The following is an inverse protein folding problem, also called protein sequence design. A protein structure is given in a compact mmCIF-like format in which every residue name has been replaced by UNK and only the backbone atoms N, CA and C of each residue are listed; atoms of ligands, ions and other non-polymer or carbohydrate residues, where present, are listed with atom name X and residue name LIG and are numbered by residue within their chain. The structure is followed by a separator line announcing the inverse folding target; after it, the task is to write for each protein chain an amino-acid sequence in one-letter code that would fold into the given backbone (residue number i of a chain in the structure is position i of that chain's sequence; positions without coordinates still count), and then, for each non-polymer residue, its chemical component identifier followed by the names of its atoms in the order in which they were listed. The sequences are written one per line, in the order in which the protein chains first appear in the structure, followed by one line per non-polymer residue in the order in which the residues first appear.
data_IF_451637434467
#
_entry.id   IF_451637434467
#
_cell.length_a   1.000
_cell.length_b   1.000
_cell.length_c   1.000
_cell.angle_alpha   90.00
_cell.angle_beta   90.00
_cell.angle_gamma   90.00
#
_symmetry.space_group_name_H-M   'P 1'
#
loop_
_entity.id
_entity.type
_entity.pdbx_description
1 polymer ?
#
# COMPACT_ATOMS: atom_id res chain seq x y z
N UNK A 1 23.75 -13.54 -9.44
CA UNK A 1 22.39 -12.67 -8.32
C UNK A 1 22.65 -11.90 -7.39
N UNK A 2 22.45 -10.54 -7.52
CA UNK A 2 22.75 -9.63 -6.48
C UNK A 2 21.47 -10.13 -5.56
N UNK A 3 22.11 -9.82 -3.65
CA UNK A 3 20.77 -9.64 -2.97
C UNK A 3 19.71 -9.47 -2.91
N UNK A 4 20.17 -8.19 -3.57
CA UNK A 4 18.14 -7.38 -3.98
C UNK A 4 17.88 -8.48 -4.78
N UNK A 5 18.09 -8.77 -6.24
CA UNK A 5 17.30 -9.77 -6.82
C UNK A 5 16.71 -10.78 -6.15
N UNK A 6 17.34 -11.46 -5.66
CA UNK A 6 16.91 -12.55 -4.54
C UNK A 6 15.93 -12.29 -3.61
N UNK A 7 16.22 -11.77 -2.68
CA UNK A 7 14.50 -10.39 -2.16
C UNK A 7 13.48 -10.20 -3.15
N UNK A 8 13.64 -10.22 -4.45
CA UNK A 8 12.46 -9.50 -5.88
C UNK A 8 12.01 -10.79 -5.44
N UNK A 9 13.28 -11.95 -6.63
CA UNK A 9 12.39 -13.36 -6.65
C UNK A 9 11.52 -13.88 -5.14
N UNK A 10 11.90 -13.37 -4.36
CA UNK A 10 11.47 -13.80 -2.74
C UNK A 10 9.82 -13.19 -2.76
N UNK A 11 9.86 -11.87 -2.63
CA UNK A 11 8.47 -11.52 -2.16
C UNK A 11 7.33 -11.20 -3.45
N UNK A 12 7.80 -11.73 -4.75
CA UNK A 12 7.01 -12.02 -6.11
C UNK A 12 6.68 -13.58 -6.39
N UNK A 13 7.61 -14.66 -5.05
CA UNK A 13 6.42 -15.59 -4.57
C UNK A 13 5.36 -16.22 -4.29
N UNK A 14 4.88 -16.89 -4.90
CA UNK A 14 2.94 -16.85 -4.59
C UNK A 14 2.67 -16.47 -3.28
N UNK A 15 2.92 -16.80 -1.92
CA UNK A 15 2.45 -16.39 -1.28
C UNK A 15 2.42 -15.38 -0.84
N UNK A 16 3.92 -14.81 -0.62
CA UNK A 16 4.54 -13.61 -0.67
C UNK A 16 3.72 -12.21 -1.51
N UNK A 17 3.87 -12.55 -2.79
CA UNK A 17 3.37 -11.87 -3.72
C UNK A 17 1.32 -11.81 -3.06
N UNK A 18 0.88 -12.28 -2.66
CA UNK A 18 -0.46 -12.81 -2.27
C UNK A 18 -0.73 -11.93 -0.72
N UNK A 19 0.01 -12.30 -0.15
CA UNK A 19 0.57 -11.64 1.23
C UNK A 19 0.81 -10.00 0.90
N UNK A 20 1.44 -9.59 0.07
CA UNK A 20 2.15 -8.41 -0.30
C UNK A 20 1.32 -7.63 -1.00
N UNK A 21 0.41 -8.01 -1.67
CA UNK A 21 -1.12 -7.48 -2.15
C UNK A 21 -2.07 -6.98 -1.10
N UNK A 22 -2.21 -8.06 -0.27
CA UNK A 22 -3.38 -7.85 0.57
C UNK A 22 -3.01 -6.56 1.38
N UNK A 23 -2.01 -6.87 2.42
CA UNK A 23 -1.48 -5.90 2.91
C UNK A 23 -1.26 -4.38 2.55
N UNK A 24 -0.60 -4.16 1.09
CA UNK A 24 -1.09 -3.21 0.44
C UNK A 24 -2.06 -2.51 -0.10
N UNK A 25 -3.21 -3.57 -0.10
CA UNK A 25 -4.35 -2.90 -0.50
C UNK A 25 -4.93 -2.66 0.95
N UNK A 26 -4.89 -3.15 1.80
CA UNK A 26 -5.69 -3.09 3.26
C UNK A 26 -5.31 -1.78 3.66
N UNK A 27 -3.53 -1.49 3.62
CA UNK A 27 -3.07 -0.06 4.24
C UNK A 27 -3.56 0.75 3.28
N UNK A 28 -3.67 1.18 1.57
CA UNK A 28 -4.46 1.74 1.15
C UNK A 28 -5.69 2.37 1.52
N UNK A 29 -6.35 0.81 1.94
CA UNK A 29 -7.45 1.83 1.93
C UNK A 29 -8.23 2.15 3.27
N UNK A 30 -7.54 1.98 4.22
CA UNK A 30 -7.49 2.24 5.94
C UNK A 30 -6.84 3.95 6.09
N UNK A 31 -5.74 4.07 4.83
CA UNK A 31 -5.20 5.67 4.50
C UNK A 31 -6.62 6.45 4.05
N UNK A 32 -6.86 5.90 3.14
CA UNK A 32 -7.53 6.45 2.27
C UNK A 32 -8.90 7.12 3.08
N UNK A 33 -9.37 5.80 4.07
CA UNK A 33 -10.74 6.08 4.92
C UNK A 33 -10.08 7.30 6.34
N UNK A 34 -9.02 6.86 7.08
CA UNK A 34 -8.36 8.09 7.58
C UNK A 34 -8.74 9.39 6.79
N UNK A 35 -7.83 9.81 5.36
CA UNK A 35 -7.99 10.62 5.25
C UNK A 35 -9.18 11.85 4.94
N UNK A 36 -10.14 10.83 4.32
CA UNK A 36 -11.67 11.50 4.33
C UNK A 36 -12.06 12.13 5.48
N UNK A 37 -12.16 11.25 6.57
CA UNK A 37 -12.11 11.68 8.19
C UNK A 37 -11.68 12.70 8.85
N UNK A 38 -10.35 12.96 8.30
CA UNK A 38 -9.67 14.46 8.45
C UNK A 38 -10.08 15.47 8.41
N UNK A 39 -10.50 15.23 6.83
CA UNK A 39 -11.03 16.57 6.17
C UNK A 39 -12.65 16.64 6.12
N UNK A 40 -13.53 15.55 6.45
CA UNK A 40 -15.05 15.89 6.22
C UNK A 40 -15.00 16.41 7.56
N UNK A 41 -16.30 16.78 7.65
CA UNK A 41 -17.15 17.70 8.80
C UNK A 41 -17.69 15.96 9.62
N UNK A 42 -18.56 15.22 9.30
CA UNK A 42 -19.34 14.58 9.84
C UNK A 42 -19.03 12.71 8.65
N UNK A 43 -19.94 11.75 9.15
CA UNK A 43 -19.76 10.38 8.93
C UNK A 43 -20.36 10.29 7.81
N UNK A 44 -21.31 11.17 6.72
CA UNK A 44 -22.10 10.74 6.19
C UNK A 44 -21.85 11.86 4.80
N UNK A 45 -21.38 12.87 5.46
CA UNK A 45 -20.12 13.05 3.99
C UNK A 45 -18.65 12.37 4.18
N UNK A 46 -17.88 11.79 4.81
CA UNK A 46 -17.08 10.86 4.21
C UNK A 46 -17.39 9.78 3.56
N UNK A 47 -18.30 9.35 4.13
CA UNK A 47 -18.91 8.01 3.64
C UNK A 47 -19.23 8.45 1.81
N UNK A 48 -19.75 9.61 1.68
CA UNK A 48 -20.47 9.77 0.30
C UNK A 48 -19.43 10.47 -0.81
N UNK A 49 -18.01 11.17 0.32
CA UNK A 49 -16.98 11.05 -0.35
C UNK A 49 -16.17 9.95 -1.05
N UNK A 50 -15.96 8.81 0.02
CA UNK A 50 -15.49 7.75 -0.21
C UNK A 50 -16.30 7.25 -1.84
N UNK A 51 -17.47 6.65 -1.72
CA UNK A 51 -17.84 6.32 -2.87
C UNK A 51 -18.44 7.18 -4.11
N UNK A 52 -17.95 8.71 -3.86
CA UNK A 52 -17.32 9.64 -5.45
C UNK A 52 -16.33 8.99 -5.44
N UNK A 53 -15.35 8.86 -5.08
CA UNK A 53 -14.33 8.90 -5.29
C UNK A 53 -13.79 7.31 -6.04
N UNK A 54 -14.42 6.28 -5.69
CA UNK A 54 -14.33 5.08 -5.93
C UNK A 54 -12.66 4.73 -6.31
N UNK A 55 -11.88 5.18 -5.48
CA UNK A 55 -10.05 4.64 -5.52
C UNK A 55 -9.79 3.15 -5.28
N UNK A 56 -9.29 2.42 -6.10
CA UNK A 56 -9.35 0.86 -6.17
C UNK A 56 -7.32 1.08 -6.22
N UNK A 57 -6.77 0.62 -5.19
CA UNK A 57 -5.41 0.33 -5.86
C UNK A 57 -5.37 -0.98 -6.43
N UNK A 58 -4.73 -0.32 -7.94
CA UNK A 58 -4.17 -0.60 -8.80
C UNK A 58 -2.89 -1.72 -8.56
N UNK A 59 -2.48 -2.94 -8.92
CA UNK A 59 -1.56 -4.37 -8.33
C UNK A 59 -0.54 -4.03 -9.19
N UNK A 60 -0.16 -3.22 -10.37
CA UNK A 60 1.04 -2.41 -10.83
C UNK A 60 1.65 -1.67 -9.99
N UNK A 61 1.36 -0.77 -9.35
CA UNK A 61 1.79 0.15 -8.41
C UNK A 61 2.30 -0.04 -7.05
N UNK A 62 1.54 -1.70 -6.38
CA UNK A 62 2.33 -2.67 -5.89
C UNK A 62 3.17 -3.44 -5.99
N UNK A 63 3.89 -3.82 -7.22
CA UNK A 63 4.59 -4.25 -7.39
C UNK A 63 5.65 -3.44 -7.70
N UNK A 64 5.64 -2.24 -8.35
CA UNK A 64 6.57 -1.23 -8.63
C UNK A 64 7.32 -0.72 -7.69
N UNK A 65 5.87 -0.58 -5.96
CA UNK A 65 6.99 -0.52 -4.93
C UNK A 65 7.39 -1.42 -3.90
N UNK A 66 7.09 -2.66 -4.35
CA UNK A 66 7.90 -3.91 -4.11
C UNK A 66 9.49 -3.73 -4.18
N UNK A 67 9.40 -3.49 -5.83
CA UNK A 67 11.11 -3.19 -6.48
C UNK A 67 11.43 -2.22 -6.17
N UNK A 68 10.56 -0.91 -5.72
CA UNK A 68 11.58 0.12 -5.30
C UNK A 68 12.10 -0.25 -3.78
N UNK A 69 11.52 -0.36 -3.42
CA UNK A 69 11.78 -0.81 -1.93
C UNK A 69 12.77 -1.36 -1.76
N UNK A 70 12.76 -2.68 -2.45
CA UNK A 70 13.77 -3.84 -2.70
C UNK A 70 14.97 -3.44 -3.18
N UNK A 71 15.13 -2.52 -4.54
CA UNK A 71 16.11 -2.08 -4.74
C UNK A 71 17.47 -0.93 -4.26
N UNK A 72 16.32 0.02 -3.64
CA UNK A 72 16.56 0.76 -2.31
C UNK A 72 17.42 0.39 -0.91
N UNK A 73 17.08 -1.03 -1.02
CA UNK A 73 17.78 -1.24 0.46
C UNK A 73 19.14 -1.74 0.69
N UNK A 74 19.46 -1.20 1.28
CA UNK A 74 21.17 -0.87 1.51
C UNK A 74 22.15 -1.85 2.33
N UNK A 75 20.56 -2.47 3.73
CA UNK A 75 21.11 -3.66 4.47
C UNK A 75 19.96 -4.83 4.45
N UNK A 76 20.80 -5.58 3.89
CA UNK A 76 19.32 -6.61 4.02
C UNK A 76 19.34 -7.46 5.18
N UNK A 77 20.06 -6.93 6.42
CA UNK A 77 20.07 -8.06 7.57
C UNK A 77 18.78 -7.56 8.37
N UNK A 78 18.25 -6.40 7.86
CA UNK A 78 17.17 -5.86 8.11
C UNK A 78 15.52 -5.48 8.01
N UNK A 79 15.87 -6.26 6.22
CA UNK A 79 14.95 -6.42 5.68
C UNK A 79 13.55 -6.57 6.00
N UNK A 80 13.45 -8.18 6.47
CA UNK A 80 12.34 -8.69 6.47
C UNK A 80 11.84 -7.88 7.58
N UNK A 81 12.13 -7.09 8.79
CA UNK A 81 11.63 -6.78 9.73
C UNK A 81 11.31 -5.21 9.33
N UNK A 82 11.87 -4.66 8.40
CA UNK A 82 11.26 -3.12 7.97
C UNK A 82 10.74 -2.96 6.04
N UNK A 83 10.47 -4.06 5.94
CA UNK A 83 9.93 -4.61 4.11
C UNK A 83 8.50 -3.81 4.66
N UNK A 84 8.05 -4.25 5.55
CA UNK A 84 6.34 -4.23 6.01
C UNK A 84 6.10 -2.68 6.31
N UNK A 85 6.77 -2.21 7.34
CA UNK A 85 6.78 -1.20 7.78
C UNK A 85 7.04 0.11 6.07
N UNK A 86 7.99 0.17 5.14
CA UNK A 86 7.92 0.62 4.17
C UNK A 86 6.66 0.43 3.02
N UNK A 87 6.48 -0.88 2.79
CA UNK A 87 5.17 -1.18 1.90
C UNK A 87 3.91 -0.59 2.35
N UNK A 88 3.68 -0.17 4.32
CA UNK A 88 2.58 0.57 4.66
C UNK A 88 3.09 1.91 4.68
N UNK A 89 3.96 2.45 4.17
CA UNK A 89 4.23 3.96 3.71
C UNK A 89 4.14 4.54 2.54
N UNK A 90 4.50 3.16 1.74
CA UNK A 90 4.31 3.32 0.24
C UNK A 90 2.35 3.46 -0.30
N UNK A 91 2.25 2.63 0.42
CA UNK A 91 0.59 2.13 0.20
C UNK A 91 -0.17 3.26 0.73
N UNK A 92 0.26 4.24 1.99
CA UNK A 92 -0.47 5.13 2.61
C UNK A 92 -0.10 6.65 1.58
N UNK A 93 1.19 6.67 1.00
CA UNK A 93 1.61 7.79 0.04
C UNK A 93 0.61 7.80 -1.11
N UNK A 94 0.53 6.48 -2.01
CA UNK A 94 -0.14 6.07 -2.68
C UNK A 94 -1.83 6.38 -2.33
N UNK A 95 -2.47 6.40 -1.61
CA UNK A 95 -3.87 6.54 -1.17
C UNK A 95 -3.62 7.96 -1.04
N UNK A 96 -2.62 8.89 -0.34
CA UNK A 96 -2.79 10.46 -0.14
C UNK A 96 -2.69 10.87 -1.98
N UNK A 97 -1.70 10.59 -2.52
CA UNK A 97 -1.39 10.87 -3.95
C UNK A 97 -2.74 11.26 -4.32
N UNK A 98 -3.81 9.89 -4.39
CA UNK A 98 -4.95 9.69 -5.27
C UNK A 98 -5.99 10.32 -4.78
N UNK A 99 -6.13 10.61 -3.39
CA UNK A 99 -6.70 11.85 -2.42
C UNK A 99 -6.78 12.56 -2.43
N UNK A 100 -5.63 13.29 -3.02
CA UNK A 100 -5.15 14.60 -3.35
C UNK A 100 -5.56 15.49 -4.51
N UNK A 101 -5.52 14.23 -5.41
CA UNK A 101 -5.56 14.22 -6.53
C UNK A 101 -7.40 14.66 -7.18
N UNK A 102 -7.95 13.02 -6.45
CA UNK A 102 -9.41 13.26 -6.71
C UNK A 102 -10.03 13.92 -5.88
N UNK A 103 -9.49 15.17 -4.69
CA UNK A 103 -10.73 15.93 -4.13
C UNK A 103 -10.55 17.49 -4.80
N UNK A 104 -11.28 18.06 -5.37
CA UNK A 104 -11.32 19.29 -5.94
C UNK A 104 -11.51 20.28 -5.00
N UNK A 105 -11.88 19.95 -3.72
CA UNK A 105 -12.66 20.97 -2.91
C UNK A 105 -11.96 20.86 -1.70
N UNK A 106 -10.43 19.83 -1.70
CA UNK A 106 -9.38 19.77 -0.72
C UNK A 106 -8.32 21.49 -0.54
N UNK A 107 -8.85 22.41 0.17
CA UNK A 107 -7.84 23.47 0.88
C UNK A 107 -6.60 23.15 0.41
N UNK A 108 -5.81 24.08 -0.14
CA UNK A 108 -4.09 23.40 0.26
C UNK A 108 -3.43 22.69 -0.29
N UNK A 109 -3.77 21.87 -1.05
CA UNK A 109 -3.43 20.19 -1.67
C UNK A 109 -1.95 20.07 -1.28
N UNK A 110 -1.05 20.88 -1.69
CA UNK A 110 0.08 20.94 -1.71
C UNK A 110 0.83 20.64 -0.49
N UNK A 111 0.46 21.87 0.50
CA UNK A 111 0.32 21.98 1.63
C UNK A 111 0.27 20.50 3.02
N UNK A 112 -0.82 19.86 2.63
CA UNK A 112 -1.73 19.17 3.32
C UNK A 112 -0.67 17.28 2.72
N UNK A 113 -0.15 17.50 1.21
CA UNK A 113 0.51 16.37 0.92
C UNK A 113 1.98 16.30 1.62
N UNK A 114 2.27 17.83 1.85
CA UNK A 114 3.80 17.09 2.14
C UNK A 114 4.06 16.88 4.06
N UNK A 115 2.78 18.04 4.63
CA UNK A 115 2.83 17.77 6.05
C UNK A 115 2.17 16.17 6.34
N UNK A 116 1.16 15.83 5.71
CA UNK A 116 1.26 14.20 5.41
C UNK A 116 2.03 13.19 5.06
N UNK A 117 2.93 13.50 3.97
CA UNK A 117 4.18 12.32 3.44
C UNK A 117 4.75 12.63 4.84
N UNK A 118 5.18 13.61 5.58
CA UNK A 118 6.16 13.57 6.69
C UNK A 118 5.92 13.02 7.98
N UNK A 119 4.51 13.05 8.14
CA UNK A 119 3.98 12.20 9.26
C UNK A 119 3.85 10.73 8.85
N UNK A 120 3.75 10.03 7.55
CA UNK A 120 3.77 8.86 6.87
C UNK A 120 5.49 8.44 7.75
N UNK A 121 6.13 9.41 6.72
CA UNK A 121 7.79 8.93 6.85
C UNK A 121 8.18 8.79 8.40
N UNK A 122 8.13 9.53 9.20
CA UNK A 122 8.23 9.48 10.67
C UNK A 122 7.21 8.20 11.30
N UNK A 123 6.40 7.57 11.01
CA UNK A 123 6.03 6.60 11.48
C UNK A 123 4.44 6.99 12.55
N UNK A 124 4.25 8.29 12.14
CA UNK A 124 3.12 8.97 13.04
C UNK A 124 1.73 8.81 12.72
N UNK A 125 1.75 8.82 11.46
CA UNK A 125 0.05 8.85 10.16
C UNK A 125 -0.42 7.30 10.68
N UNK A 126 0.07 5.91 10.95
CA UNK A 126 -0.47 5.11 11.03
C UNK A 126 -0.91 4.28 12.87
N UNK A 127 -1.82 5.08 13.23
CA UNK A 127 -2.21 4.99 14.42
C UNK A 127 -2.80 3.37 14.91
N UNK A 128 -2.96 3.59 16.83
CA UNK A 128 -3.41 2.00 17.00
C UNK A 128 -5.08 1.46 16.38
N UNK A 129 -5.84 2.34 16.03
CA UNK A 129 -7.38 1.70 15.57
C UNK A 129 -6.67 1.34 13.94
N UNK A 130 -6.25 2.06 13.42
CA UNK A 130 -5.62 1.26 11.55
C UNK A 130 -5.41 0.49 11.90
N UNK A 131 -4.09 -0.09 12.78
CA UNK A 131 -4.06 -1.38 13.40
C UNK A 131 -4.48 -2.30 13.66
N UNK A 132 -5.38 -2.02 14.64
CA UNK A 132 -6.62 -2.74 14.67
C UNK A 132 -7.60 -3.80 14.31
N UNK A 133 -7.78 -2.18 12.82
CA UNK A 133 -8.43 -2.65 12.35
C UNK A 133 -8.07 -3.40 11.05
N UNK A 134 -6.48 -3.12 10.71
CA UNK A 134 -5.69 -4.01 9.91
C UNK A 134 -5.92 -5.51 9.89
N UNK A 135 -5.66 -5.61 11.33
CA UNK A 135 -5.44 -6.98 12.20
C UNK A 135 -6.93 -7.78 11.75
N UNK A 136 -7.96 -6.93 12.16
CA UNK A 136 -9.34 -7.93 11.80
C UNK A 136 -9.67 -8.29 10.64
N UNK A 137 -8.93 -7.32 9.59
CA UNK A 137 -9.37 -7.36 8.54
C UNK A 137 -8.67 -8.42 7.52
N UNK A 138 -7.15 -8.54 7.73
CA UNK A 138 -6.35 -9.31 6.55
C UNK A 138 -6.69 -10.30 6.55
N UNK A 139 -7.02 -11.32 7.21
CA UNK A 139 -7.45 -12.52 6.55
C UNK A 139 -8.26 -12.42 5.48
N UNK A 140 -9.23 -11.61 5.45
CA UNK A 140 -10.70 -11.79 4.56
C UNK A 140 -10.11 -11.19 3.28
N UNK A 141 -9.07 -10.50 3.57
CA UNK A 141 -8.62 -9.78 2.24
C UNK A 141 -7.25 -10.52 1.32
N UNK A 142 -6.52 -11.42 2.47
CA UNK A 142 -5.70 -12.44 1.85
C UNK A 142 -6.63 -13.61 1.06
N UNK A 143 -7.93 -13.74 1.84
CA UNK A 143 -8.43 -15.13 1.16
C UNK A 143 -9.02 -14.96 -0.19
N UNK A 144 -9.43 -13.54 -0.45
CA UNK A 144 -9.69 -12.67 -1.52
C UNK A 144 -9.38 -13.13 -2.81
N UNK A 145 -7.38 -12.46 -2.29
CA UNK A 145 -6.34 -12.31 -3.39
C UNK A 145 -6.08 -13.97 -3.61
N UNK A 146 -5.92 -14.79 -2.87
CA UNK A 146 -5.86 -16.05 -3.00
C UNK A 146 -6.71 -17.10 -4.09
N UNK A 147 -8.35 -16.06 -4.41
CA UNK A 147 -9.17 -16.72 -5.21
C UNK A 147 -9.08 -16.03 -6.37
N UNK A 148 -8.70 -14.98 -6.50
CA UNK A 148 -8.64 -13.96 -8.09
C UNK A 148 -7.05 -14.48 -8.53
N UNK A 149 -6.09 -14.78 -7.65
CA UNK A 149 -4.84 -14.86 -8.32
C UNK A 149 -4.75 -16.05 -8.18
N UNK A 150 -4.38 -16.88 -9.29
CA UNK A 150 -4.05 -17.88 -9.58
C UNK A 150 -2.33 -18.16 -9.62
N UNK A 151 -1.90 -20.14 -9.80
CA UNK A 151 -0.41 -19.55 -9.34
C UNK A 151 0.33 -19.31 -10.42
N UNK A 152 -0.61 -19.79 -11.80
CA UNK A 152 -0.10 -19.19 -13.15
C UNK A 152 -0.31 -17.91 -13.62
N UNK A 153 -1.05 -17.25 -12.84
CA UNK A 153 -0.95 -15.82 -12.98
C UNK A 153 -0.23 -15.16 -12.26
N UNK A 154 0.16 -15.83 -11.18
CA UNK A 154 1.57 -15.11 -10.24
C UNK A 154 2.93 -16.04 -10.79
N UNK A 155 3.09 -16.64 -11.57
CA UNK A 155 4.34 -16.86 -12.13
C UNK A 155 4.46 -16.23 -13.20
N UNK A 156 3.87 -15.67 -14.03
CA UNK A 156 3.64 -14.69 -14.88
C UNK A 156 4.28 -13.34 -14.53
N UNK A 157 3.31 -13.04 -13.31
CA UNK A 157 4.00 -11.51 -12.71
C UNK A 157 5.32 -11.52 -12.30
N UNK A 158 5.53 -12.66 -11.78
CA UNK A 158 7.20 -12.76 -11.29
C UNK A 158 7.72 -12.99 -12.16
N UNK A 159 7.48 -13.55 -13.53
CA UNK A 159 8.65 -13.24 -14.55
C UNK A 159 8.94 -11.82 -15.08
N UNK A 160 7.72 -11.27 -15.29
CA UNK A 160 7.51 -10.01 -15.41
C UNK A 160 8.28 -9.00 -14.61
N UNK A 161 8.25 -9.20 -13.12
CA UNK A 161 8.54 -8.26 -12.56
C UNK A 161 10.33 -8.70 -12.52
N UNK A 162 11.20 -9.69 -12.93
CA UNK A 162 12.50 -10.01 -13.35
C UNK A 162 12.73 -9.58 -14.26
N UNK A 163 12.10 -9.25 -15.72
CA UNK A 163 12.43 -8.69 -16.68
C UNK A 163 12.77 -7.16 -16.72
N UNK A 164 12.52 -6.66 -15.09
CA UNK A 164 12.26 -5.27 -14.94
C UNK A 164 13.93 -4.92 -14.22
N UNK A 165 14.11 -5.99 -13.84
CA UNK A 165 15.34 -6.18 -13.29
C UNK A 165 16.95 -5.51 -13.99
#
# INVERSE_FOLDING_TARGET
MTQSEKEIINQFAYDNLITNLSKYELYYQISLEYLVQQTEFDKESALAKLEKMQLEVDPEHVFYSIIAITRNWKNFATYKEKFETELQKHASINALEDYVKNDPDLLHPEIFLDETIEKINNEEFFNQKMKQFFDEEIDNILIRWQTIVPKDLAENIKSVALSMM
#
